data_IF_488593389415
#
_entry.id   IF_488593389415
#
_cell.length_a   1.000
_cell.length_b   1.000
_cell.length_c   1.000
_cell.angle_alpha   90.00
_cell.angle_beta   90.00
_cell.angle_gamma   90.00
#
_symmetry.space_group_name_H-M   'P 1'
#
loop_
_entity.id
_entity.type
_entity.pdbx_description
1 polymer ?
#
# COMPACT_ATOMS: atom_id res chain seq x y z
N UNK A 1 7.92 -3.55 7.80
CA UNK A 1 7.44 -4.71 8.36
C UNK A 1 8.46 -6.11 7.86
N UNK A 2 8.83 -7.05 8.44
CA UNK A 2 9.52 -8.02 7.64
C UNK A 2 8.48 -8.60 6.89
N UNK A 3 9.15 -9.52 5.84
CA UNK A 3 8.07 -10.07 4.25
C UNK A 3 7.27 -11.12 5.17
N UNK A 4 7.78 -12.15 6.21
CA UNK A 4 7.29 -12.99 6.75
C UNK A 4 5.84 -12.53 7.44
N UNK A 5 6.04 -11.70 8.25
CA UNK A 5 4.97 -10.72 8.80
C UNK A 5 3.89 -10.50 8.24
N UNK A 6 4.01 -10.23 7.26
CA UNK A 6 2.91 -9.92 5.96
C UNK A 6 2.33 -10.42 5.45
N UNK A 7 3.23 -11.44 5.11
CA UNK A 7 2.39 -12.73 4.70
C UNK A 7 1.93 -13.71 6.08
N UNK A 8 1.74 -13.65 7.50
CA UNK A 8 1.66 -13.98 8.46
C UNK A 8 0.57 -13.41 8.23
N UNK A 9 0.02 -12.03 8.48
CA UNK A 9 -1.15 -11.01 8.45
C UNK A 9 -2.33 -11.36 7.28
N UNK A 10 -1.37 -11.61 6.06
CA UNK A 10 -1.97 -11.51 4.87
C UNK A 10 -2.99 -13.02 4.76
N UNK A 11 -2.43 -13.98 5.63
CA UNK A 11 -2.86 -15.05 5.88
C UNK A 11 -3.90 -15.38 6.36
N UNK A 12 -3.48 -14.76 8.04
CA UNK A 12 -4.91 -14.49 8.91
C UNK A 12 -5.77 -13.35 8.76
N UNK A 13 -5.96 -12.82 7.62
CA UNK A 13 -6.90 -11.97 7.30
C UNK A 13 -7.91 -12.80 6.31
N UNK A 14 -7.04 -13.72 5.66
CA UNK A 14 -8.01 -14.74 4.31
C UNK A 14 -8.62 -16.09 5.43
N UNK A 15 -7.65 -16.34 6.28
CA UNK A 15 -8.86 -17.30 7.67
C UNK A 15 -9.94 -16.76 8.11
N UNK A 16 -9.89 -15.10 8.11
CA UNK A 16 -10.80 -14.91 8.98
C UNK A 16 -11.98 -13.60 8.68
N UNK A 17 -11.53 -14.03 7.34
CA UNK A 17 -11.94 -12.91 6.34
C UNK A 17 -12.82 -12.01 6.63
N UNK A 18 -11.28 -10.84 6.85
CA UNK A 18 -11.03 -9.32 7.46
C UNK A 18 -10.40 -9.03 6.77
N UNK A 19 -10.68 -7.55 6.49
CA UNK A 19 -9.56 -6.38 5.94
C UNK A 19 -8.11 -6.30 6.21
N UNK A 20 -7.16 -5.79 5.94
CA UNK A 20 -5.79 -5.31 6.33
C UNK A 20 -5.85 -3.77 5.97
N UNK A 21 -5.89 -3.19 6.77
CA UNK A 21 -5.14 -1.47 6.72
C UNK A 21 -3.69 -1.25 6.72
N UNK A 22 -3.18 -0.79 5.89
CA UNK A 22 -1.66 -0.46 6.18
C UNK A 22 -1.64 0.84 5.65
N UNK A 23 -0.70 1.38 6.00
CA UNK A 23 0.19 2.90 5.64
C UNK A 23 1.11 2.87 4.46
N UNK A 24 0.74 3.46 3.42
CA UNK A 24 1.61 2.89 2.12
C UNK A 24 1.89 4.07 1.46
N UNK A 25 2.71 4.27 0.86
CA UNK A 25 3.20 5.51 -0.03
C UNK A 25 3.09 6.53 0.62
N UNK A 26 2.60 6.76 2.16
CA UNK A 26 3.18 8.25 2.84
C UNK A 26 3.83 8.97 3.02
N UNK A 27 5.07 8.54 2.53
CA UNK A 27 6.34 9.73 2.47
C UNK A 27 7.23 9.07 1.73
N UNK A 28 7.65 10.26 1.04
CA UNK A 28 8.87 10.17 0.22
C UNK A 28 9.87 9.61 -0.67
N UNK A 29 10.09 8.81 0.90
CA UNK A 29 11.37 7.54 0.52
C UNK A 29 10.69 6.20 0.88
N UNK A 30 9.68 5.91 1.18
CA UNK A 30 9.96 4.73 1.73
C UNK A 30 10.25 3.36 1.17
N UNK A 31 10.62 3.72 -0.21
CA UNK A 31 10.96 2.51 -1.12
C UNK A 31 12.55 2.02 -0.40
N UNK A 32 13.09 3.24 0.15
CA UNK A 32 14.40 2.97 0.68
C UNK A 32 14.29 2.09 1.75
N UNK A 33 13.48 2.28 2.45
CA UNK A 33 13.28 1.37 4.01
C UNK A 33 12.60 0.14 3.87
N UNK A 34 12.38 -0.52 2.62
CA UNK A 34 12.51 -2.05 2.24
C UNK A 34 13.96 -1.97 1.96
N UNK A 35 13.74 -3.76 2.83
CA UNK A 35 14.85 -4.05 3.60
C UNK A 35 15.01 -5.39 2.56
N UNK A 36 14.19 -5.98 2.01
CA UNK A 36 14.54 -7.49 1.24
C UNK A 36 15.36 -7.06 0.18
N UNK A 37 16.01 -8.35 -0.55
CA UNK A 37 16.56 -7.93 -1.93
C UNK A 37 15.16 -8.63 -2.84
N UNK A 38 14.40 -7.10 -3.07
CA UNK A 38 13.43 -6.97 -4.12
C UNK A 38 14.03 -6.09 -5.41
N UNK A 39 13.02 -6.49 -6.68
CA UNK A 39 13.49 -5.70 -7.95
C UNK A 39 12.35 -4.19 -7.18
N UNK A 40 11.75 -4.65 -6.20
CA UNK A 40 10.29 -3.76 -6.14
C UNK A 40 10.80 -1.97 -6.62
N UNK A 41 10.04 -1.02 -7.58
CA UNK A 41 10.52 0.46 -7.31
C UNK A 41 10.04 1.07 -5.93
N UNK A 42 8.77 0.19 -5.53
CA UNK A 42 7.59 0.81 -4.81
C UNK A 42 7.70 0.19 -3.71
N UNK A 43 6.77 0.43 -2.60
CA UNK A 43 5.97 -0.09 -1.59
C UNK A 43 4.99 -0.69 -2.04
N UNK A 44 4.21 -0.41 -2.81
CA UNK A 44 2.97 -1.07 -3.36
C UNK A 44 3.56 -1.98 -4.22
N UNK A 45 4.85 -2.39 -5.66
CA UNK A 45 5.24 -3.31 -6.59
C UNK A 45 5.92 -4.06 -4.94
N UNK A 46 6.37 -3.75 -3.88
CA UNK A 46 6.50 -4.98 -2.43
C UNK A 46 6.02 -5.55 -2.72
N UNK A 47 4.61 -5.39 -1.97
CA UNK A 47 3.22 -6.17 -1.44
C UNK A 47 3.02 -6.74 -2.57
N UNK A 48 3.00 -6.14 -3.99
CA UNK A 48 2.64 -7.71 -4.94
C UNK A 48 3.95 -8.53 -5.10
N UNK A 49 4.78 -7.59 -5.23
CA UNK A 49 5.85 -9.08 -5.56
C UNK A 49 5.83 -10.23 -4.23
N UNK A 50 5.51 -9.83 -3.04
CA UNK A 50 5.68 -10.47 -1.61
C UNK A 50 4.33 -11.56 -2.11
N UNK A 51 3.66 -10.93 -2.54
CA UNK A 51 2.14 -11.76 -2.75
C UNK A 51 0.98 -11.45 -1.79
N UNK A 52 1.24 -10.38 -1.36
CA UNK A 52 0.14 -10.04 0.02
C UNK A 52 -0.82 -8.85 -0.60
N UNK A 53 -0.80 -8.20 -1.69
CA UNK A 53 -1.51 -6.84 -2.27
C UNK A 53 -2.75 -7.71 -2.90
N UNK A 54 -3.71 -7.71 -2.24
CA UNK A 54 -5.35 -8.63 -2.82
C UNK A 54 -6.32 -7.68 -2.49
N UNK A 55 -7.64 -8.11 -2.94
CA UNK A 55 -8.87 -7.59 -2.59
C UNK A 55 -9.15 -6.98 -1.51
N UNK A 56 -8.44 -7.82 -0.09
CA UNK A 56 -8.69 -7.65 1.55
C UNK A 56 -8.06 -6.18 1.79
N UNK A 57 -7.72 -5.65 0.68
CA UNK A 57 -6.04 -4.94 1.45
C UNK A 57 -6.67 -3.79 1.32
N UNK A 58 -6.51 -2.47 2.19
CA UNK A 58 -6.61 -1.54 2.06
C UNK A 58 -5.33 -0.60 2.47
N UNK A 59 -4.73 0.12 1.57
CA UNK A 59 -3.89 1.02 2.10
C UNK A 59 -4.58 2.38 2.43
N UNK A 60 -4.18 3.06 3.55
CA UNK A 60 -3.93 4.38 3.91
C UNK A 60 -3.18 5.24 3.08
N UNK A 61 -3.07 6.65 2.93
CA UNK A 61 -3.15 7.69 2.45
C UNK A 61 -2.72 7.76 0.85
N UNK A 62 -1.61 6.57 0.60
CA UNK A 62 -1.30 6.49 -0.93
C UNK A 62 -0.88 7.87 -1.29
N UNK A 63 -0.11 9.16 -0.99
CA UNK A 63 0.68 9.75 -1.19
C UNK A 63 0.89 9.82 -2.38
N UNK A 64 1.77 9.03 -2.71
CA UNK A 64 3.02 8.97 -3.26
C UNK A 64 2.93 7.80 -4.47
N UNK A 65 2.03 7.30 -4.51
CA UNK A 65 1.34 6.69 -5.63
C UNK A 65 2.01 6.64 -7.11
N UNK A 66 3.00 5.99 -8.23
CA UNK A 66 2.91 6.02 -8.99
C UNK A 66 2.04 5.69 -9.88
N UNK A 67 1.58 5.96 -11.49
CA UNK A 67 0.75 5.16 -12.01
C UNK A 67 0.92 3.69 -12.44
N UNK A 68 2.05 3.38 -12.26
CA UNK A 68 2.34 1.61 -12.28
C UNK A 68 1.31 1.67 -10.79
N UNK A 69 1.80 1.90 -9.58
CA UNK A 69 0.99 1.39 -8.70
C UNK A 69 -0.17 1.74 -8.22
N UNK A 70 -0.78 2.43 -9.13
CA UNK A 70 -2.60 2.59 -9.16
C UNK A 70 -3.17 1.75 -10.03
N UNK A 71 -2.25 1.05 -11.33
CA UNK A 71 -2.31 -0.10 -12.04
C UNK A 71 -2.82 -1.93 -11.02
N UNK A 72 -1.74 -1.94 -10.23
CA UNK A 72 -1.46 -2.88 -9.68
C UNK A 72 -2.43 -2.41 -8.49
N UNK A 73 -2.86 -2.07 -7.86
CA UNK A 73 -3.58 -1.38 -7.01
C UNK A 73 -4.83 -2.42 -7.62
N UNK A 74 -5.38 -1.59 -8.72
CA UNK A 74 -6.66 -1.98 -9.38
C UNK A 74 -7.07 -3.34 -9.70
N UNK A 75 -5.79 -3.87 -10.29
CA UNK A 75 -5.58 -5.11 -10.79
C UNK A 75 -5.95 -6.15 -9.14
N UNK A 76 -5.46 -5.46 -8.33
CA UNK A 76 -5.43 -6.33 -7.29
C UNK A 76 -6.88 -6.03 -6.35
N UNK A 77 -7.80 -5.43 -7.23
CA UNK A 77 -8.77 -4.71 -6.35
C UNK A 77 -8.65 -4.16 -4.82
N UNK A 78 -7.53 -3.59 -5.16
CA UNK A 78 -7.66 -3.27 -3.15
C UNK A 78 -8.17 -2.12 -2.66
N UNK A 79 -8.18 -1.91 -1.51
CA UNK A 79 -9.01 -0.34 -1.42
C UNK A 79 -8.27 0.86 -1.18
N UNK A 80 -8.51 1.90 -1.18
CA UNK A 80 -7.67 3.01 -0.78
C UNK A 80 -8.52 4.00 0.30
N UNK A 81 -8.13 4.29 1.40
CA UNK A 81 -8.32 5.00 2.35
C UNK A 81 -7.66 6.37 2.05
N UNK A 82 -8.42 8.08 1.58
CA UNK A 82 -7.84 9.07 1.49
C UNK A 82 -8.07 9.64 2.49
N UNK A 83 -7.45 10.16 3.15
CA UNK A 83 -6.83 10.57 3.93
C UNK A 83 -6.70 12.34 4.36
N UNK A 84 -7.11 13.47 3.55
CA UNK A 84 -6.85 14.40 3.28
C UNK A 84 -6.43 15.50 4.58
N UNK A 85 -7.37 15.39 5.57
CA UNK A 85 -6.93 15.94 6.65
C UNK A 85 -6.01 15.33 7.36
N UNK A 86 -5.52 14.14 7.55
CA UNK A 86 -4.35 13.83 7.88
C UNK A 86 -3.26 14.36 7.40
N UNK A 87 -3.24 13.79 5.85
CA UNK A 87 -1.83 14.55 5.24
C UNK A 87 -1.73 15.82 5.26
N UNK A 88 -2.68 16.76 5.40
CA UNK A 88 -2.94 18.69 5.15
C UNK A 88 -1.96 18.45 6.55
N UNK A 89 -2.29 18.12 8.17
CA UNK A 89 -1.73 18.09 9.36
C UNK A 89 -0.25 17.52 9.40
N UNK A 90 -0.12 16.45 8.99
CA UNK A 90 1.57 16.05 9.05
C UNK A 90 2.15 16.46 7.66
N UNK A 91 1.47 17.78 6.81
CA UNK A 91 2.35 18.50 6.14
C UNK A 91 2.81 17.30 4.80
N UNK A 92 2.66 16.18 4.76
CA UNK A 92 2.94 14.99 4.17
C UNK A 92 2.66 15.09 2.48
N UNK A 93 1.45 15.81 1.70
CA UNK A 93 1.34 15.81 0.42
C UNK A 93 -0.33 15.53 0.23
N UNK A 94 -0.36 15.57 -1.01
CA UNK A 94 -1.80 15.19 -1.36
C UNK A 94 -2.21 14.14 -2.12
N UNK A 95 -2.51 13.55 -1.82
CA UNK A 95 -2.78 12.06 -2.74
C UNK A 95 -3.71 12.25 -4.12
N UNK A 96 -2.96 11.38 -5.08
CA UNK A 96 -3.90 12.12 -6.51
C UNK A 96 -5.09 11.00 -6.59
N UNK A 97 -5.67 11.32 -5.49
CA UNK A 97 -7.37 11.21 -5.71
C UNK A 97 -8.35 10.86 -6.31
N UNK A 98 -7.91 12.22 -7.60
CA UNK A 98 -8.82 11.96 -8.50
C UNK A 98 -8.86 11.19 -9.92
N UNK A 99 -6.91 10.28 -9.90
CA UNK A 99 -6.96 9.91 -11.02
C UNK A 99 -7.43 8.28 -10.37
N UNK A 100 -7.43 7.97 -9.51
CA UNK A 100 -8.05 7.40 -8.81
C UNK A 100 -9.03 6.39 -8.79
N UNK A 101 -10.52 7.38 -8.93
CA UNK A 101 -11.53 7.16 -9.04
C UNK A 101 -12.07 6.53 -10.54
#
# INVERSE_FOLDING_TARGET
MSKEKLQEINKLSADYDVPVLIHVAEFPNEETRIKDPTKAASPVEYLDEIGVLDERVVIAHGIHLSEHDQVLLKEADAGISYNPMANAKGATGVAPAWDMY
#
